data_IF_475760325691
#
_entry.id   IF_475760325691
#
_cell.length_a   1.000
_cell.length_b   1.000
_cell.length_c   1.000
_cell.angle_alpha   90.00
_cell.angle_beta   90.00
_cell.angle_gamma   90.00
#
_symmetry.space_group_name_H-M   'P 1'
#
loop_
_entity.id
_entity.type
_entity.pdbx_description
1 polymer ?
#
# COMPACT_ATOMS: atom_id res chain seq x y z
N UNK A 1 -1.43 1.95 21.61
CA UNK A 1 -0.29 0.70 21.22
C UNK A 1 -0.89 0.15 20.37
N UNK A 2 0.16 0.29 19.29
CA UNK A 2 -0.02 -0.01 17.72
C UNK A 2 0.37 -1.76 17.83
N UNK A 3 -1.25 -2.52 17.16
CA UNK A 3 -1.23 -3.75 16.94
C UNK A 3 -0.07 -4.37 16.29
N UNK A 4 0.84 -3.63 15.15
CA UNK A 4 1.05 -3.85 14.26
C UNK A 4 2.29 -5.21 14.08
N UNK A 5 3.21 -5.00 15.53
CA UNK A 5 4.45 -5.91 15.83
C UNK A 5 3.64 -7.02 16.23
N UNK A 6 2.85 -7.45 16.93
CA UNK A 6 1.89 -8.40 16.79
C UNK A 6 1.30 -9.06 16.26
N UNK A 7 0.85 -8.07 15.08
CA UNK A 7 0.28 -9.28 13.92
C UNK A 7 1.88 -9.66 12.93
N UNK A 8 2.95 -8.82 13.00
CA UNK A 8 4.44 -8.71 12.34
C UNK A 8 4.83 -10.60 13.49
N UNK A 9 4.52 -10.90 14.35
CA UNK A 9 5.21 -11.54 15.44
C UNK A 9 3.98 -13.00 15.13
N UNK A 10 3.02 -12.51 14.96
CA UNK A 10 2.29 -14.08 14.56
C UNK A 10 2.13 -14.22 13.34
N UNK A 11 2.78 -13.34 11.93
CA UNK A 11 3.01 -14.36 10.79
C UNK A 11 4.64 -14.78 10.86
N UNK A 12 5.13 -14.46 11.47
CA UNK A 12 6.43 -14.94 11.61
C UNK A 12 6.80 -16.31 12.51
N UNK A 13 5.81 -16.03 13.43
CA UNK A 13 6.03 -17.71 14.57
C UNK A 13 4.57 -18.63 13.71
N UNK A 14 4.12 -18.24 13.15
CA UNK A 14 3.03 -18.89 12.37
C UNK A 14 2.73 -19.30 10.89
N UNK A 15 4.13 -19.17 10.31
CA UNK A 15 4.29 -18.52 8.76
C UNK A 15 3.49 -19.84 8.38
N UNK A 16 3.88 -21.08 9.18
CA UNK A 16 3.65 -22.35 8.59
C UNK A 16 2.10 -22.50 8.46
N UNK A 17 1.48 -22.14 9.30
CA UNK A 17 -0.08 -22.02 9.06
C UNK A 17 -1.10 -20.60 8.64
N UNK A 18 -0.52 -19.86 8.32
CA UNK A 18 -1.04 -18.84 7.92
C UNK A 18 -0.49 -18.64 6.61
N UNK A 19 -1.55 -19.53 5.49
CA UNK A 19 -1.18 -19.52 4.04
C UNK A 19 -2.07 -18.32 3.19
N UNK A 20 -1.47 -16.82 3.29
CA UNK A 20 -1.93 -15.71 3.06
C UNK A 20 -2.39 -16.05 1.05
N UNK A 21 -1.74 -16.96 0.49
CA UNK A 21 -2.05 -17.09 -0.66
C UNK A 21 -3.36 -18.44 -1.00
N UNK A 22 -4.01 -18.54 0.14
CA UNK A 22 -5.04 -18.96 0.18
C UNK A 22 -6.46 -17.94 1.04
N UNK A 23 -6.04 -17.42 1.48
CA UNK A 23 -6.57 -16.26 1.73
C UNK A 23 -6.77 -15.11 1.26
N UNK A 24 -6.12 -14.83 0.91
CA UNK A 24 -5.95 -13.15 0.15
C UNK A 24 -5.31 -13.61 -1.69
N UNK A 25 -4.45 -14.41 -2.13
CA UNK A 25 -4.02 -14.91 -3.03
C UNK A 25 -2.49 -14.10 -3.36
N UNK A 26 -2.13 -13.72 -2.03
CA UNK A 26 -0.83 -13.17 -2.23
C UNK A 26 0.41 -14.14 -1.47
N UNK A 27 1.90 -14.21 -1.52
CA UNK A 27 2.42 -15.03 -0.73
C UNK A 27 2.64 -14.23 0.56
N UNK A 28 3.21 -14.76 1.71
CA UNK A 28 3.02 -14.35 3.14
C UNK A 28 4.29 -12.98 2.86
N UNK A 29 5.50 -13.19 2.58
CA UNK A 29 6.37 -12.31 2.05
C UNK A 29 6.18 -10.88 2.10
N UNK A 30 4.98 -10.55 1.26
CA UNK A 30 4.65 -9.43 1.24
C UNK A 30 4.21 -8.83 2.26
N UNK A 31 2.87 -10.01 2.39
CA UNK A 31 2.11 -9.19 3.89
C UNK A 31 2.83 -9.17 4.67
N UNK A 32 4.23 -9.36 5.39
CA UNK A 32 5.94 -9.32 5.94
C UNK A 32 5.91 -8.40 6.13
N UNK A 33 6.05 -7.91 5.00
CA UNK A 33 7.09 -6.52 4.37
C UNK A 33 6.10 -5.46 4.33
N UNK A 34 4.64 -5.55 4.13
CA UNK A 34 3.72 -4.48 4.31
C UNK A 34 4.05 -4.11 5.85
N UNK A 35 3.86 -5.32 6.61
CA UNK A 35 3.79 -4.56 7.91
C UNK A 35 5.19 -3.99 8.90
N UNK A 36 6.34 -4.15 8.16
CA UNK A 36 7.72 -4.04 8.27
C UNK A 36 7.70 -2.30 7.43
N UNK A 37 6.75 -2.00 6.78
CA UNK A 37 6.86 -0.26 6.19
C UNK A 37 5.90 0.17 7.04
N UNK A 38 4.68 -0.48 8.18
CA UNK A 38 3.89 -0.27 9.16
C UNK A 38 4.76 0.32 10.10
N UNK A 39 5.64 -0.76 10.85
CA UNK A 39 6.49 -0.51 11.75
C UNK A 39 7.49 0.93 11.53
N UNK A 40 8.10 0.85 10.49
CA UNK A 40 8.83 2.02 9.91
C UNK A 40 8.13 3.39 9.99
N UNK A 41 7.04 3.16 9.25
CA UNK A 41 5.73 4.46 9.46
C UNK A 41 5.48 5.17 11.19
N UNK A 42 5.32 3.92 11.75
CA UNK A 42 4.95 4.24 13.60
C UNK A 42 6.58 4.80 14.05
N UNK A 43 7.74 4.03 13.57
CA UNK A 43 8.60 4.81 14.21
C UNK A 43 9.70 6.32 13.95
N UNK A 44 8.81 6.34 12.55
CA UNK A 44 9.47 7.59 11.80
C UNK A 44 8.59 8.50 12.93
N UNK A 45 7.02 8.54 12.73
CA UNK A 45 5.90 9.39 14.08
C UNK A 45 6.78 9.60 15.19
N UNK A 46 7.06 8.64 15.95
CA UNK A 46 7.40 8.21 17.26
C UNK A 46 9.23 9.38 17.42
N UNK A 47 9.77 9.19 16.40
CA UNK A 47 11.27 9.47 16.26
C UNK A 47 11.16 11.51 16.24
N UNK A 48 10.13 11.31 15.02
CA UNK A 48 9.64 12.86 15.08
C UNK A 48 8.93 13.91 16.36
N UNK A 49 7.94 13.23 17.22
CA UNK A 49 7.36 14.10 18.23
C UNK A 49 8.16 14.03 19.24
N UNK A 50 9.63 13.06 19.14
CA UNK A 50 10.83 13.24 20.00
C UNK A 50 11.53 14.17 19.71
N UNK A 51 11.56 14.65 18.44
CA UNK A 51 12.28 15.40 17.89
C UNK A 51 14.13 15.01 17.28
N UNK A 52 14.18 13.76 17.58
CA UNK A 52 15.07 12.74 17.52
C UNK A 52 15.81 12.05 16.27
N UNK A 53 14.38 12.13 15.18
CA UNK A 53 14.41 11.56 13.92
C UNK A 53 15.50 11.27 12.98
N UNK A 54 16.64 10.55 12.75
CA UNK A 54 18.03 10.93 12.25
C UNK A 54 17.75 10.40 10.82
N UNK A 55 17.60 11.10 9.64
CA UNK A 55 17.55 10.99 8.01
C UNK A 55 18.27 9.64 7.75
N UNK A 56 19.25 9.36 8.34
CA UNK A 56 20.59 8.71 7.71
C UNK A 56 19.59 7.18 8.08
N UNK A 57 18.84 7.30 9.06
CA UNK A 57 18.72 5.84 9.90
C UNK A 57 17.53 5.21 9.32
N UNK A 58 16.51 6.69 8.95
CA UNK A 58 15.11 6.54 8.13
C UNK A 58 15.60 5.80 6.73
N UNK A 59 16.37 6.54 6.04
CA UNK A 59 16.90 5.75 4.66
C UNK A 59 17.42 4.35 4.65
N UNK A 60 18.37 4.28 6.01
CA UNK A 60 18.79 2.95 5.78
C UNK A 60 17.74 1.61 6.08
N UNK A 61 16.72 2.14 6.82
CA UNK A 61 15.47 1.09 7.08
C UNK A 61 14.80 0.95 5.83
N UNK A 62 14.71 2.28 5.01
CA UNK A 62 13.68 1.88 3.96
C UNK A 62 14.50 1.84 2.36
N UNK A 63 15.69 1.95 2.42
CA UNK A 63 16.42 0.47 1.59
C UNK A 63 16.84 -0.73 1.86
N UNK A 64 16.67 -0.84 3.06
CA UNK A 64 16.74 -2.29 3.74
C UNK A 64 15.22 -3.13 3.51
N UNK A 65 14.39 -2.35 3.45
CA UNK A 65 12.76 -2.78 2.78
C UNK A 65 12.56 -2.81 1.36
N UNK A 66 12.88 -2.10 0.47
CA UNK A 66 13.00 -1.66 -0.74
C UNK A 66 13.48 -3.00 -1.60
N UNK A 67 14.78 -3.12 -0.95
CA UNK A 67 15.27 -4.52 -1.74
C UNK A 67 14.52 -5.57 -1.29
N UNK A 68 14.39 -5.89 -0.02
CA UNK A 68 13.07 -7.23 -0.25
C UNK A 68 11.95 -7.32 -1.08
N UNK A 69 11.33 -6.12 -1.67
CA UNK A 69 10.15 -5.77 -2.08
C UNK A 69 10.97 -6.48 -3.78
N UNK A 70 11.26 -5.50 -3.72
CA UNK A 70 12.33 -5.48 -5.07
C UNK A 70 12.88 -6.95 -6.02
N UNK A 71 13.70 -7.80 -4.83
CA UNK A 71 13.96 -8.55 -4.91
C UNK A 71 12.65 -10.01 -5.01
N UNK A 72 11.61 -9.70 -4.56
CA UNK A 72 10.50 -10.52 -4.34
C UNK A 72 9.49 -10.48 -5.44
N UNK A 73 9.71 -9.08 -5.96
CA UNK A 73 9.11 -8.88 -7.34
C UNK A 73 9.97 -9.23 -8.47
N UNK A 74 11.36 -9.47 -8.43
CA UNK A 74 11.65 -10.23 -9.73
C UNK A 74 11.75 -11.52 -9.55
N UNK A 75 11.72 -12.02 -8.59
CA UNK A 75 11.41 -13.63 -7.90
C UNK A 75 9.78 -13.79 -8.27
N UNK A 76 8.71 -13.47 -8.05
CA UNK A 76 7.61 -13.54 -8.84
C UNK A 76 7.24 -13.35 -9.63
N UNK A 77 7.81 -13.32 -11.04
CA UNK A 77 7.84 -13.71 -12.42
C UNK A 77 7.08 -15.04 -12.90
N UNK A 78 6.80 -15.92 -12.08
CA UNK A 78 6.76 -17.62 -12.53
C UNK A 78 5.20 -17.51 -13.23
N UNK A 79 4.58 -16.41 -13.51
CA UNK A 79 3.68 -16.40 -14.18
C UNK A 79 2.26 -16.29 -14.07
N UNK A 80 1.78 -17.00 -12.61
CA UNK A 80 0.68 -17.25 -12.17
C UNK A 80 -0.36 -16.05 -11.51
N UNK A 81 -1.42 -16.46 -11.13
CA UNK A 81 -2.30 -15.57 -10.29
C UNK A 81 -2.12 -15.08 -9.46
N UNK A 82 -1.51 -16.07 -8.42
CA UNK A 82 -1.10 -15.60 -7.33
C UNK A 82 0.81 -14.71 -7.15
N UNK A 83 1.54 -15.08 -8.38
CA UNK A 83 2.48 -14.55 -8.42
C UNK A 83 2.01 -12.73 -9.19
N UNK A 84 1.16 -12.55 -9.90
CA UNK A 84 1.03 -11.18 -10.02
C UNK A 84 0.36 -10.31 -8.88
N UNK A 85 -0.78 -11.11 -8.17
CA UNK A 85 -1.49 -10.67 -6.73
C UNK A 85 -0.50 -10.55 -6.30
N UNK A 86 0.91 -11.08 -6.10
CA UNK A 86 1.70 -10.89 -5.42
C UNK A 86 2.72 -9.87 -5.51
N UNK A 87 2.89 -9.35 -6.87
CA UNK A 87 3.63 -8.22 -7.45
C UNK A 87 2.91 -6.83 -7.35
N UNK A 88 1.37 -7.06 -7.62
CA UNK A 88 0.67 -6.11 -7.24
C UNK A 88 0.41 -5.08 -5.83
N UNK A 89 0.49 -6.22 -4.89
CA UNK A 89 0.84 -5.92 -2.88
C UNK A 89 1.90 -5.72 -3.21
N UNK A 90 3.41 -5.98 -3.46
CA UNK A 90 4.94 -5.81 -3.65
C UNK A 90 4.92 -3.86 -4.27
N UNK A 91 4.12 -3.37 -5.42
CA UNK A 91 4.70 -2.70 -5.85
C UNK A 91 3.93 -1.36 -5.43
N UNK A 92 2.44 -1.58 -4.79
CA UNK A 92 1.70 -0.72 -3.57
C UNK A 92 2.24 -0.65 -2.38
N UNK A 93 2.89 -1.56 -1.83
CA UNK A 93 4.09 -1.50 -0.60
C UNK A 93 4.88 -0.32 -1.43
N UNK A 94 5.67 -0.65 -2.07
CA UNK A 94 6.62 0.59 -2.50
C UNK A 94 6.27 1.94 -2.93
N UNK A 95 4.87 2.16 -3.08
CA UNK A 95 4.33 3.38 -3.27
C UNK A 95 3.99 3.93 -1.08
N UNK A 96 3.78 2.91 -0.32
CA UNK A 96 3.42 3.12 0.80
C UNK A 96 4.65 3.61 1.46
N UNK A 97 5.90 2.54 0.90
CA UNK A 97 7.23 3.18 1.98
C UNK A 97 7.78 4.62 1.12
N UNK A 98 7.82 4.73 -0.17
CA UNK A 98 8.11 6.02 -0.59
C UNK A 98 7.25 7.43 0.01
N UNK A 99 5.71 7.36 -0.17
CA UNK A 99 4.87 7.68 0.66
C UNK A 99 5.32 8.12 2.21
N UNK A 100 6.24 7.06 2.59
CA UNK A 100 6.74 6.98 4.63
C UNK A 100 7.73 7.83 4.24
N UNK A 101 8.49 8.04 3.40
CA UNK A 101 10.08 8.50 3.30
C UNK A 101 10.06 9.60 3.19
N UNK A 102 9.12 10.05 2.04
CA UNK A 102 8.87 11.36 1.79
C UNK A 102 7.60 12.30 1.47
N UNK A 103 6.42 11.51 2.20
CA UNK A 103 5.63 12.40 2.24
C UNK A 103 4.41 11.63 1.36
N UNK A 104 3.17 12.31 1.46
CA UNK A 104 2.31 11.75 0.54
C UNK A 104 2.37 12.49 -0.74
N UNK A 105 3.50 12.74 -1.68
CA UNK A 105 3.29 13.47 -2.74
C UNK A 105 3.50 12.53 -3.98
N UNK A 106 2.63 12.59 -5.23
CA UNK A 106 2.42 12.02 -6.06
C UNK A 106 3.17 12.32 -6.77
N UNK A 107 3.36 13.97 -6.89
CA UNK A 107 4.48 13.99 -7.68
C UNK A 107 6.02 13.49 -8.15
N UNK A 108 6.25 12.66 -7.00
CA UNK A 108 8.01 12.18 -6.48
C UNK A 108 8.02 10.76 -7.74
N UNK A 109 9.33 10.80 -8.62
CA UNK A 109 9.51 10.04 -9.43
C UNK A 109 9.14 8.56 -8.85
N UNK A 110 9.42 7.99 -7.81
CA UNK A 110 9.37 6.84 -7.36
C UNK A 110 7.99 6.41 -7.12
N UNK A 111 7.21 6.99 -6.95
CA UNK A 111 6.06 7.06 -6.63
C UNK A 111 5.64 6.69 -7.51
N UNK A 112 5.58 7.90 -8.65
CA UNK A 112 4.91 7.62 -10.17
C UNK A 112 5.47 6.38 -10.80
N UNK A 113 6.56 5.93 -10.36
CA UNK A 113 6.84 4.74 -10.83
C UNK A 113 6.41 3.22 -10.24
N UNK A 114 6.28 3.35 -9.41
CA UNK A 114 5.58 2.42 -8.28
C UNK A 114 3.85 2.28 -8.68
N UNK A 115 3.33 3.10 -8.94
CA UNK A 115 1.97 3.15 -9.41
C UNK A 115 1.60 2.99 -10.61
N UNK A 116 2.68 3.17 -11.65
CA UNK A 116 2.59 2.91 -13.22
C UNK A 116 2.73 1.35 -13.17
N UNK A 117 3.61 0.66 -11.92
CA UNK A 117 4.28 -0.38 -12.02
C UNK A 117 2.73 -1.34 -11.83
N UNK A 118 1.81 -0.83 -10.54
CA UNK A 118 1.04 -1.37 -10.01
C UNK A 118 -0.01 -1.54 -11.34
N UNK A 119 -0.92 -0.30 -11.91
CA UNK A 119 -1.11 -0.41 -12.91
C UNK A 119 -1.20 -1.39 -14.41
N UNK A 120 0.22 -1.74 -14.76
CA UNK A 120 0.95 -2.03 -15.29
C UNK A 120 0.19 -3.95 -14.83
N UNK A 121 0.10 -4.22 -13.86
CA UNK A 121 0.04 -5.72 -13.04
C UNK A 121 -1.45 -5.54 -13.11
N UNK A 122 -2.06 -4.60 -13.00
CA UNK A 122 -3.65 -4.51 -12.73
C UNK A 122 -4.52 -4.72 -14.14
N UNK A 123 -4.14 -4.50 -15.26
CA UNK A 123 -4.04 -4.70 -16.59
C UNK A 123 -3.86 -6.16 -16.85
N UNK A 124 -3.12 -6.48 -15.91
CA UNK A 124 -2.59 -8.24 -16.51
C UNK A 124 -3.96 -8.65 -16.08
N UNK A 125 -4.46 -8.68 -15.00
CA UNK A 125 -5.50 -9.75 -14.28
C UNK A 125 -6.45 -10.54 -14.98
N UNK A 126 -6.94 -11.50 -15.22
CA UNK A 126 -7.32 -12.18 -16.04
C UNK A 126 -8.88 -12.65 -15.79
N UNK A 127 -9.36 -11.64 -14.23
CA UNK A 127 -10.65 -11.87 -14.32
C UNK A 127 -10.69 -10.46 -12.76
N UNK A 128 -12.38 -10.12 -13.22
CA UNK A 128 -12.43 -9.30 -12.09
C UNK A 128 -12.52 -9.31 -10.96
N UNK A 129 -13.16 -10.55 -10.71
CA UNK A 129 -13.50 -11.40 -9.37
C UNK A 129 -11.92 -10.82 -8.30
N UNK A 130 -10.66 -11.16 -9.19
CA UNK A 130 -9.40 -11.03 -8.11
C UNK A 130 -9.64 -9.06 -7.55
N UNK A 131 -9.61 -8.94 -8.53
CA UNK A 131 -10.02 -7.00 -7.74
C UNK A 131 -10.28 -6.72 -6.10
N UNK A 132 -11.28 -8.11 -6.13
CA UNK A 132 -11.92 -7.61 -4.12
C UNK A 132 -10.98 -8.12 -3.35
N UNK A 133 -10.07 -8.65 -3.72
CA UNK A 133 -8.61 -9.21 -2.75
C UNK A 133 -8.02 -8.11 -2.92
N UNK A 134 -8.04 -7.14 -3.89
CA UNK A 134 -6.94 -6.32 -4.09
C UNK A 134 -7.29 -4.87 -3.47
N UNK A 135 -8.22 -5.19 -2.86
CA UNK A 135 -8.78 -3.65 -1.89
C UNK A 135 -8.00 -2.59 -1.25
N UNK A 136 -6.55 -3.03 -1.21
CA UNK A 136 -5.13 -2.50 -0.20
C UNK A 136 -4.81 -2.09 -1.03
N UNK A 137 -4.07 -2.77 -2.05
CA UNK A 137 -3.39 -2.20 -3.55
C UNK A 137 -4.00 -1.09 -3.69
N UNK A 138 -5.32 -1.36 -4.37
CA UNK A 138 -6.14 -0.22 -4.73
C UNK A 138 -6.02 1.07 -3.99
N UNK A 139 -6.61 1.19 -2.97
CA UNK A 139 -6.36 2.63 -1.90
C UNK A 139 -4.99 2.98 -1.83
N UNK A 140 -4.30 2.27 -1.49
CA UNK A 140 -2.83 2.91 -1.45
C UNK A 140 -2.73 3.42 -2.75
N UNK A 141 -2.52 3.24 -3.77
CA UNK A 141 -2.02 3.35 -5.25
C UNK A 141 -2.79 3.91 -5.82
N UNK A 142 -3.70 4.43 -5.63
CA UNK A 142 -5.15 4.99 -5.85
C UNK A 142 -4.93 6.54 -5.90
N UNK A 143 -5.02 6.93 -4.06
CA UNK A 143 -4.21 7.78 -3.33
C UNK A 143 -3.39 8.34 -3.79
N UNK A 144 -2.26 7.82 -4.28
CA UNK A 144 -0.91 8.32 -4.58
C UNK A 144 -1.04 8.24 -6.25
N UNK A 145 -2.34 8.42 -7.14
CA UNK A 145 -2.13 8.04 -8.32
C UNK A 145 -1.75 9.74 -8.86
N UNK A 146 -1.44 10.11 -9.84
CA UNK A 146 -1.23 11.44 -10.74
C UNK A 146 -2.69 11.72 -11.05
N UNK A 147 -3.22 12.77 -11.28
CA UNK A 147 -4.45 13.03 -12.27
C UNK A 147 -4.67 12.20 -13.62
N UNK A 148 -3.63 12.22 -14.20
CA UNK A 148 -4.08 11.38 -14.92
C UNK A 148 -4.19 9.60 -15.12
N UNK A 149 -4.09 8.85 -13.82
CA UNK A 149 -4.38 7.69 -14.14
C UNK A 149 -5.48 7.89 -12.93
N UNK A 150 -6.22 8.95 -12.64
CA UNK A 150 -7.71 8.38 -11.83
C UNK A 150 -8.79 8.22 -12.28
N UNK A 151 -8.75 8.15 -13.78
CA UNK A 151 -9.92 7.56 -14.11
C UNK A 151 -9.44 6.38 -14.76
N UNK A 152 -8.56 5.54 -14.78
CA UNK A 152 -8.09 4.23 -14.40
C UNK A 152 -8.63 3.54 -13.04
N UNK A 153 -8.53 4.22 -12.01
CA UNK A 153 -8.85 3.81 -10.92
C UNK A 153 -10.02 3.36 -10.38
N UNK A 154 -11.04 4.77 -10.87
CA UNK A 154 -12.43 4.98 -10.98
C UNK A 154 -12.78 4.32 -11.67
N UNK A 155 -12.30 3.75 -13.10
CA UNK A 155 -13.34 2.49 -13.95
C UNK A 155 -13.07 1.61 -13.21
N UNK A 156 -11.58 0.62 -12.76
CA UNK A 156 -11.24 -0.83 -12.31
C UNK A 156 -12.65 -1.12 -11.22
N UNK A 157 -12.59 -0.11 -9.81
CA UNK A 157 -13.51 0.67 -9.17
C UNK A 157 -14.52 0.07 -9.64
N UNK A 158 -15.84 0.60 -10.25
CA UNK A 158 -16.92 0.57 -11.23
C UNK A 158 -16.99 -0.93 -11.69
N UNK A 159 -16.24 -1.54 -12.66
CA UNK A 159 -16.20 -2.76 -13.26
C UNK A 159 -16.30 -4.00 -12.56
N UNK A 160 -15.57 -3.79 -11.34
CA UNK A 160 -15.78 -4.86 -10.52
C UNK A 160 -16.67 -4.29 -8.89
N UNK A 161 -17.99 -3.39 -8.87
CA UNK A 161 -18.58 -3.25 -8.59
C UNK A 161 -18.19 -3.30 -6.94
N UNK A 162 -17.16 -2.92 -6.78
CA UNK A 162 -16.77 -2.30 -5.62
C UNK A 162 -16.69 -0.92 -5.06
N UNK A 163 -18.32 -1.16 -5.44
CA UNK A 163 -19.26 0.12 -5.11
C UNK A 163 -19.59 0.51 -3.92
N UNK A 164 -19.77 -0.88 -3.65
CA UNK A 164 -21.34 -1.43 -2.32
C UNK A 164 -19.52 -1.50 -1.38
N UNK A 165 -20.14 -1.76 -0.05
CA UNK A 165 -19.19 -1.75 1.31
C UNK A 165 -18.00 -2.74 1.09
N UNK A 166 -16.77 -2.31 0.57
CA UNK A 166 -15.83 -3.41 -0.07
C UNK A 166 -14.83 -3.93 0.94
N UNK A 167 -14.84 -3.07 2.10
CA UNK A 167 -13.66 -3.30 3.19
C UNK A 167 -14.61 -4.10 4.23
N UNK A 168 -13.92 -5.24 5.56
CA UNK A 168 -14.49 -5.63 6.55
C UNK A 168 -15.10 -4.57 7.65
N UNK A 169 -15.24 -3.23 7.37
CA UNK A 169 -15.57 -2.65 8.30
C UNK A 169 -16.40 -1.22 7.40
N UNK A 170 -16.81 -1.40 6.32
CA UNK A 170 -17.98 -0.45 5.81
C UNK A 170 -17.29 0.75 4.83
N UNK A 171 -15.96 0.91 4.36
CA UNK A 171 -15.40 1.62 3.67
C UNK A 171 -15.84 1.78 2.16
N UNK A 172 -15.48 2.73 1.95
CA UNK A 172 -15.58 3.09 -0.04
C UNK A 172 -14.18 3.31 -0.18
N UNK A 173 -13.89 2.44 -1.04
CA UNK A 173 -12.30 2.60 -1.43
C UNK A 173 -12.27 4.14 -2.48
N UNK A 174 -13.31 3.94 -3.19
CA UNK A 174 -13.44 5.40 -4.22
C UNK A 174 -13.45 6.59 -3.64
N UNK A 175 -14.49 6.43 -2.51
CA UNK A 175 -14.54 7.64 -1.41
C UNK A 175 -13.49 7.83 -1.10
N UNK A 176 -12.58 7.27 -0.50
CA UNK A 176 -10.98 7.76 0.17
C UNK A 176 -10.08 8.25 -1.06
N UNK A 177 -9.96 7.70 -1.95
CA UNK A 177 -9.91 7.85 -3.68
C UNK A 177 -9.52 9.35 -3.57
N UNK A 178 -10.94 9.61 -3.68
CA UNK A 178 -12.05 11.18 -4.20
C UNK A 178 -11.21 12.24 -3.15
N UNK A 179 -11.39 11.59 -2.07
CA UNK A 179 -11.25 12.85 -0.98
C UNK A 179 -9.60 13.06 -1.03
N UNK A 180 -8.63 12.20 -0.66
CA UNK A 180 -7.44 12.25 -1.54
C UNK A 180 -6.71 13.00 -2.30
N UNK A 181 -7.66 12.99 -3.78
CA UNK A 181 -7.21 13.55 -4.80
C UNK A 181 -7.72 15.51 -4.30
N UNK A 182 -8.78 15.29 -3.57
CA UNK A 182 -9.47 16.70 -3.67
C UNK A 182 -8.48 17.73 -2.34
N UNK A 183 -7.60 16.39 -1.44
CA UNK A 183 -6.72 16.99 -0.52
C UNK A 183 -5.78 17.56 -1.48
N UNK A 184 -5.08 16.58 -2.07
CA UNK A 184 -4.28 17.05 -3.23
C UNK A 184 -4.15 18.10 -3.64
N UNK A 185 -5.51 18.53 -4.05
CA UNK A 185 -5.77 19.61 -5.22
C UNK A 185 -6.00 21.04 -4.78
N UNK A 186 -6.14 21.05 -3.43
CA UNK A 186 -6.57 21.95 -2.16
C UNK A 186 -5.35 22.27 -1.55
N UNK A 187 -4.32 21.71 -2.04
CA UNK A 187 -2.93 21.58 -1.03
C UNK A 187 -2.06 22.70 -2.23
N UNK A 188 -2.12 23.91 -1.76
CA UNK A 188 -1.18 25.06 -2.52
C UNK A 188 0.13 25.18 -1.64
N UNK A 189 0.66 24.57 -0.44
CA UNK A 189 1.94 24.27 0.45
C UNK A 189 1.63 22.34 1.00
N UNK A 190 3.13 22.09 0.66
CA UNK A 190 3.16 20.92 1.52
C UNK A 190 2.89 20.98 3.43
N UNK A 191 1.63 20.56 3.33
CA UNK A 191 1.02 20.23 4.62
C UNK A 191 1.76 19.10 4.99
N UNK A 192 2.24 18.94 6.33
CA UNK A 192 2.16 17.64 7.12
C UNK A 192 0.66 16.45 7.10
N UNK A 193 0.08 16.12 6.29
CA UNK A 193 -0.99 15.32 5.88
C UNK A 193 0.19 13.87 6.16
N UNK A 194 -0.87 13.12 6.85
CA UNK A 194 -0.41 11.74 7.36
C UNK A 194 -1.78 10.53 6.84
N UNK A 195 -1.31 9.47 6.52
CA UNK A 195 -2.62 8.62 5.91
C UNK A 195 -3.70 8.48 6.46
N UNK A 196 -3.72 8.83 7.95
CA UNK A 196 -4.98 9.02 8.75
C UNK A 196 -5.52 10.13 8.67
N UNK A 197 -5.43 10.94 8.10
CA UNK A 197 -5.89 11.88 7.81
C UNK A 197 -6.58 11.96 6.05
N UNK A 198 -5.66 11.12 5.33
CA UNK A 198 -6.42 10.43 3.88
C UNK A 198 -7.38 9.51 4.04
N UNK A 199 -7.49 8.43 5.24
CA UNK A 199 -7.67 7.62 5.08
C UNK A 199 -8.61 6.98 6.24
N UNK A 200 -9.75 8.56 6.82
CA UNK A 200 -10.97 8.28 8.16
C UNK A 200 -10.18 7.42 9.09
N UNK A 201 -9.09 8.26 9.35
CA UNK A 201 -8.39 7.70 10.80
C UNK A 201 -7.64 6.83 11.01
N UNK A 202 -7.50 6.09 10.40
CA UNK A 202 -7.17 4.56 9.55
C UNK A 202 -5.28 4.50 8.88
N UNK A 203 -4.47 3.42 9.81
CA UNK A 203 -2.67 3.60 8.51
C UNK A 203 -3.21 2.17 7.55
N UNK A 204 -2.64 2.78 6.73
CA UNK A 204 -2.41 2.00 5.71
C UNK A 204 -2.43 0.24 6.20
N UNK A 205 -1.72 -0.14 7.09
CA UNK A 205 -1.53 -1.74 7.48
C UNK A 205 -2.99 -2.21 8.10
N UNK A 206 -3.25 -0.98 8.12
CA UNK A 206 -5.16 -1.43 9.38
C UNK A 206 -5.77 -1.85 8.26
N UNK A 207 -5.51 -1.41 6.94
CA UNK A 207 -6.80 -1.87 5.76
C UNK A 207 -6.34 -3.29 5.62
N UNK A 208 -5.47 -4.06 6.01
CA UNK A 208 -5.29 -5.43 6.01
C UNK A 208 -5.90 -6.63 6.90
N UNK A 209 -6.59 -5.87 7.47
CA UNK A 209 -7.06 -6.73 9.02
C UNK A 209 -8.74 -6.58 8.70
#
# INVERSE_FOLDING_TARGET
MAPFMDYRYLMDNHAGLIQMDQIIGCKNWVMSTILDVGILDQWKREELSHFRLSMKELTRRATSIEMVLESGIKEARSGGVVDIVTSIYATSALTYLHSVVSGLNPYLSEVQDSVSRTITLLKQLPDSRVVSSLVWPLCITGCMASPDHEAFFTGIIHASGLTQPALRNGWYVLEIMENAWKIRDLMTQPSAITWEDMINGHNPPTLLI
#
